data_IF_723524641047
#
_entry.id   IF_723524641047
#
_cell.length_a   1.000
_cell.length_b   1.000
_cell.length_c   1.000
_cell.angle_alpha   90.00
_cell.angle_beta   90.00
_cell.angle_gamma   90.00
#
_symmetry.space_group_name_H-M   'P 1'
#
loop_
_entity.id
_entity.type
_entity.pdbx_description
1 polymer ?
#
# COMPACT_ATOMS: atom_id res chain seq x y z
N UNK A 1 23.12 34.60 26.58
CA UNK A 1 22.12 33.15 25.63
C UNK A 1 21.48 33.28 26.49
N UNK A 2 19.76 33.30 26.65
CA UNK A 2 18.80 33.26 27.70
C UNK A 2 18.14 32.01 27.55
N UNK A 3 17.99 31.38 28.88
CA UNK A 3 17.33 30.08 29.09
C UNK A 3 15.63 29.76 28.74
N UNK A 4 15.16 31.03 28.80
CA UNK A 4 14.02 30.87 28.39
C UNK A 4 14.27 31.00 26.41
N UNK A 5 15.32 31.78 25.80
CA UNK A 5 15.13 31.66 24.50
C UNK A 5 15.33 29.87 23.88
N UNK A 6 15.94 29.61 24.18
CA UNK A 6 16.61 28.19 24.12
C UNK A 6 14.96 27.14 24.05
N UNK A 7 14.42 27.74 25.30
CA UNK A 7 12.66 26.53 25.57
C UNK A 7 12.19 26.85 24.18
N UNK A 8 11.79 28.67 24.04
CA UNK A 8 10.94 28.92 22.98
C UNK A 8 11.51 28.68 21.45
N UNK A 9 12.86 28.44 21.27
CA UNK A 9 13.30 27.89 19.80
C UNK A 9 12.74 26.16 19.93
N UNK A 10 13.14 25.77 20.80
CA UNK A 10 12.42 24.19 20.90
C UNK A 10 11.51 23.86 20.58
N UNK A 11 10.64 24.46 21.04
CA UNK A 11 9.03 24.60 21.01
C UNK A 11 8.28 24.76 19.74
N UNK A 12 9.50 25.58 19.58
CA UNK A 12 8.79 26.09 17.30
C UNK A 12 9.63 25.11 16.86
N UNK A 13 10.58 24.32 16.82
CA UNK A 13 10.81 22.81 16.06
C UNK A 13 9.94 21.99 16.14
N UNK A 14 9.76 21.71 17.59
CA UNK A 14 8.26 20.65 17.74
C UNK A 14 7.48 20.89 17.11
N UNK A 15 6.71 22.02 17.32
CA UNK A 15 5.48 22.46 16.55
C UNK A 15 5.51 22.32 15.23
N UNK A 16 6.77 22.72 14.17
CA UNK A 16 6.95 22.54 12.69
C UNK A 16 6.97 20.90 12.52
N UNK A 17 7.89 19.90 13.42
CA UNK A 17 7.81 18.62 13.24
C UNK A 17 6.57 17.85 13.15
N UNK A 18 5.87 17.98 14.28
CA UNK A 18 4.12 17.91 14.22
C UNK A 18 3.52 18.40 13.06
N UNK A 19 3.64 19.37 13.00
CA UNK A 19 3.01 20.19 11.48
C UNK A 19 3.16 19.48 10.79
N UNK A 20 4.43 19.12 10.35
CA UNK A 20 4.74 18.62 8.88
C UNK A 20 4.46 17.09 9.00
N UNK A 21 4.59 16.47 10.13
CA UNK A 21 4.39 15.00 10.56
C UNK A 21 3.13 14.92 10.48
N UNK A 22 2.47 15.25 10.97
CA UNK A 22 0.51 15.17 10.90
C UNK A 22 0.11 15.45 9.42
N UNK A 23 0.59 16.80 9.02
CA UNK A 23 -0.02 16.72 7.13
C UNK A 23 0.48 15.35 6.56
N UNK A 24 1.73 14.82 6.32
CA UNK A 24 2.06 13.83 5.97
C UNK A 24 1.02 12.74 6.22
N UNK A 25 0.62 12.20 7.57
CA UNK A 25 -0.07 11.48 7.86
C UNK A 25 -1.52 11.31 7.28
N UNK A 26 -1.99 12.96 7.15
CA UNK A 26 -3.31 13.23 6.61
C UNK A 26 -2.96 13.02 5.07
N UNK A 27 -2.02 13.51 4.47
CA UNK A 27 -2.02 13.28 2.90
C UNK A 27 -1.95 11.95 2.73
N UNK A 28 -1.28 10.61 3.49
CA UNK A 28 -1.47 9.08 3.70
C UNK A 28 -2.28 8.58 3.27
N UNK A 29 -3.05 8.97 4.38
CA UNK A 29 -4.60 8.63 5.15
C UNK A 29 -5.41 9.02 3.13
N UNK A 30 -5.54 9.84 3.05
CA UNK A 30 -6.59 11.00 1.79
C UNK A 30 -6.01 9.65 0.70
N UNK A 31 -4.72 9.79 0.25
CA UNK A 31 -3.98 8.75 -0.70
C UNK A 31 -4.83 7.54 -0.77
N UNK A 32 -4.46 6.49 0.49
CA UNK A 32 -5.10 5.19 0.77
C UNK A 32 -6.65 5.50 0.71
N UNK A 33 -7.51 6.24 0.98
CA UNK A 33 -8.91 5.98 0.65
C UNK A 33 -9.71 6.82 -0.50
N UNK A 34 -8.50 7.23 -1.52
CA UNK A 34 -9.11 7.36 -2.66
C UNK A 34 -8.52 6.30 -3.60
N UNK A 35 -7.52 5.77 -3.11
CA UNK A 35 -7.50 4.60 -4.07
C UNK A 35 -8.30 3.63 -3.59
N UNK A 36 -8.75 3.06 -2.47
CA UNK A 36 -9.73 2.13 -1.94
C UNK A 36 -11.18 2.45 -3.44
N UNK A 37 -11.29 4.02 -3.43
CA UNK A 37 -12.51 4.45 -3.82
C UNK A 37 -12.39 4.39 -5.54
N UNK A 38 -11.02 4.43 -6.06
CA UNK A 38 -10.98 3.82 -7.23
C UNK A 38 -10.49 2.54 -7.49
N UNK A 39 -10.67 1.44 -6.67
CA UNK A 39 -11.11 0.51 -6.86
C UNK A 39 -12.23 -0.01 -7.27
N UNK A 40 -13.38 0.34 -6.19
CA UNK A 40 -14.65 0.03 -6.83
C UNK A 40 -14.93 0.32 -7.98
N UNK A 41 -14.57 1.30 -8.34
CA UNK A 41 -14.77 2.50 -9.93
C UNK A 41 -14.33 1.09 -11.06
N UNK A 42 -12.93 0.74 -10.49
CA UNK A 42 -12.31 -0.07 -11.59
C UNK A 42 -13.21 -1.35 -11.50
N UNK A 43 -13.57 -1.84 -10.51
CA UNK A 43 -14.34 -3.48 -10.47
C UNK A 43 -15.58 -3.05 -11.47
N UNK A 44 -16.18 -2.21 -11.07
CA UNK A 44 -17.62 -2.06 -12.01
C UNK A 44 -17.21 -1.53 -13.39
N UNK A 45 -16.47 -0.65 -13.60
CA UNK A 45 -16.07 -0.53 -15.14
C UNK A 45 -15.52 -1.75 -15.78
N UNK A 46 -14.25 -2.71 -15.64
CA UNK A 46 -13.46 -3.33 -16.05
C UNK A 46 -14.21 -4.30 -15.82
N UNK A 47 -14.86 -5.11 -14.85
CA UNK A 47 -15.51 -6.46 -14.87
C UNK A 47 -16.63 -6.56 -14.69
N UNK A 48 -17.65 -4.86 -14.90
CA UNK A 48 -19.48 -4.92 -14.92
C UNK A 48 -19.89 -5.88 -14.19
N UNK A 49 -18.99 -5.75 -12.93
CA UNK A 49 -19.09 -6.46 -11.12
C UNK A 49 -21.00 -4.98 -10.57
N UNK A 50 -21.74 -5.63 -10.33
CA UNK A 50 -22.81 -4.65 -9.38
C UNK A 50 -22.29 -4.00 -8.56
N UNK A 51 -22.26 -2.71 -7.98
CA UNK A 51 -21.75 -1.73 -7.25
C UNK A 51 -22.02 -2.39 -5.39
N UNK A 52 -22.90 -3.49 -5.15
CA UNK A 52 -23.19 -4.04 -4.00
C UNK A 52 -21.89 -4.72 -3.90
N UNK A 53 -21.99 -5.65 -5.07
CA UNK A 53 -21.09 -6.81 -5.31
C UNK A 53 -19.16 -6.04 -5.06
N UNK A 54 -19.30 -5.26 -5.66
CA UNK A 54 -17.16 -4.77 -5.61
C UNK A 54 -17.20 -3.67 -4.05
N UNK A 55 -18.29 -3.43 -3.45
CA UNK A 55 -17.84 -2.81 -2.38
C UNK A 55 -18.40 -4.17 -1.29
N UNK A 56 -19.07 -4.95 -1.65
CA UNK A 56 -18.10 -5.95 -0.44
C UNK A 56 -16.83 -6.43 -0.73
N UNK A 57 -16.48 -6.53 -1.91
CA UNK A 57 -15.20 -7.21 -2.03
C UNK A 57 -14.16 -5.98 -1.90
N UNK A 58 -14.47 -4.85 -2.00
CA UNK A 58 -13.63 -4.11 -1.08
C UNK A 58 -13.66 -4.52 0.30
N UNK A 59 -14.64 -4.36 1.06
CA UNK A 59 -14.76 -4.67 2.54
C UNK A 59 -13.97 -6.04 2.75
N UNK A 60 -14.24 -7.31 2.12
CA UNK A 60 -13.54 -8.34 1.97
C UNK A 60 -11.98 -8.06 2.20
N UNK A 61 -11.34 -7.33 1.64
CA UNK A 61 -10.26 -7.57 0.48
C UNK A 61 -9.32 -6.51 1.81
N UNK A 62 -9.81 -5.31 2.29
CA UNK A 62 -9.83 -4.98 3.66
C UNK A 62 -9.67 -6.01 5.11
N UNK A 63 -10.50 -6.52 5.23
CA UNK A 63 -10.83 -7.36 6.48
C UNK A 63 -9.42 -8.18 6.37
N UNK A 64 -9.34 -8.90 5.14
CA UNK A 64 -7.94 -9.66 4.61
C UNK A 64 -6.83 -9.78 5.07
N UNK A 65 -6.56 -7.98 5.14
CA UNK A 65 -5.42 -6.97 4.83
C UNK A 65 -5.07 -6.94 6.60
N UNK A 66 -5.95 -6.40 7.55
CA UNK A 66 -5.89 -6.91 8.86
C UNK A 66 -5.51 -7.84 9.50
N UNK A 67 -6.30 -8.90 8.84
CA UNK A 67 -5.91 -10.31 9.68
C UNK A 67 -4.20 -10.64 9.28
N UNK A 68 -4.37 -10.12 7.91
CA UNK A 68 -2.70 -10.97 7.36
C UNK A 68 -1.69 -9.97 8.26
N UNK A 69 -2.02 -8.56 8.83
CA UNK A 69 -1.06 -7.84 9.18
C UNK A 69 -1.19 -8.67 10.61
N UNK A 70 -1.79 -8.91 11.67
CA UNK A 70 -1.51 -9.75 12.72
C UNK A 70 -0.98 -10.42 12.26
N UNK A 71 -1.25 -11.79 11.59
CA UNK A 71 -0.19 -13.16 11.03
C UNK A 71 1.09 -12.65 10.98
N UNK A 72 1.24 -11.12 9.90
CA UNK A 72 2.61 -11.43 9.22
C UNK A 72 3.11 -11.29 10.40
N UNK A 73 2.62 -9.96 11.45
CA UNK A 73 3.79 -9.80 12.35
C UNK A 73 3.84 -10.52 13.26
N UNK A 74 3.10 -11.71 14.07
CA UNK A 74 3.70 -12.47 14.67
C UNK A 74 4.74 -13.54 13.98
N UNK A 75 4.61 -13.96 12.37
CA UNK A 75 5.61 -14.83 12.05
C UNK A 75 6.58 -14.08 11.66
N UNK A 76 6.80 -12.55 11.63
CA UNK A 76 7.80 -11.78 11.49
C UNK A 76 8.75 -12.19 12.95
N UNK A 77 8.11 -11.73 14.02
CA UNK A 77 8.67 -11.49 15.37
C UNK A 77 9.47 -13.01 15.74
N UNK A 78 8.71 -14.48 15.15
CA UNK A 78 8.80 -15.68 15.85
C UNK A 78 9.51 -16.44 15.06
N UNK A 79 9.75 -15.97 13.22
CA UNK A 79 10.62 -16.91 12.16
C UNK A 79 11.76 -16.16 11.52
N UNK A 80 11.37 -15.28 11.01
CA UNK A 80 11.80 -14.22 9.52
C UNK A 80 12.48 -13.60 10.26
N UNK A 81 12.21 -12.89 10.83
CA UNK A 81 12.81 -11.14 11.24
C UNK A 81 11.96 -10.09 10.59
N UNK A 82 11.75 -8.96 11.00
CA UNK A 82 11.89 -7.79 10.50
C UNK A 82 12.03 -7.51 8.93
N UNK A 83 13.16 -7.35 8.67
CA UNK A 83 13.74 -7.37 7.09
C UNK A 83 13.63 -8.41 6.43
N UNK A 84 13.49 -9.59 6.54
CA UNK A 84 12.73 -10.91 5.79
C UNK A 84 11.79 -10.63 5.11
N UNK A 85 11.01 -10.69 6.47
CA UNK A 85 9.56 -10.61 6.48
C UNK A 85 8.92 -9.57 5.35
N UNK A 86 9.50 -8.36 5.24
CA UNK A 86 9.11 -7.23 4.32
C UNK A 86 9.75 -7.42 3.12
N UNK A 87 10.52 -7.93 2.83
CA UNK A 87 11.28 -8.61 1.21
C UNK A 87 9.97 -9.66 0.75
N UNK A 88 9.97 -10.68 1.86
CA UNK A 88 8.91 -11.51 1.13
C UNK A 88 7.56 -11.17 0.82
N UNK A 89 7.33 -9.72 1.69
CA UNK A 89 5.76 -9.17 1.38
C UNK A 89 5.95 -8.39 0.08
N UNK A 90 6.75 -7.56 -0.25
CA UNK A 90 7.51 -7.20 -1.86
C UNK A 90 7.34 -7.90 -3.12
N UNK A 91 7.63 -9.63 -2.50
CA UNK A 91 7.69 -10.22 -3.40
C UNK A 91 6.30 -10.74 -3.81
N UNK A 92 5.37 -11.35 -3.06
CA UNK A 92 3.95 -11.18 -2.90
C UNK A 92 3.36 -10.30 -3.70
N UNK A 93 4.11 -8.85 -3.42
CA UNK A 93 2.71 -7.86 -4.07
C UNK A 93 3.16 -7.65 -5.33
N UNK A 94 4.65 -8.16 -6.18
CA UNK A 94 5.38 -8.09 -7.54
C UNK A 94 4.54 -9.12 -8.08
N UNK A 95 4.15 -10.30 -7.51
CA UNK A 95 3.38 -11.09 -8.05
C UNK A 95 1.85 -11.19 -7.85
N UNK A 96 0.90 -10.04 -7.24
CA UNK A 96 0.12 -10.00 -7.10
C UNK A 96 -0.55 -9.17 -8.46
N UNK A 97 0.08 -7.91 -8.29
CA UNK A 97 0.31 -6.69 -9.22
C UNK A 97 0.53 -7.43 -10.81
N UNK A 98 1.43 -8.44 -11.23
CA UNK A 98 1.43 -9.38 -12.44
C UNK A 98 0.19 -9.88 -12.56
N UNK A 99 -0.52 -10.63 -11.64
CA UNK A 99 -1.43 -11.28 -11.64
C UNK A 99 -2.98 -10.13 -12.17
N UNK A 100 -2.69 -8.79 -11.42
CA UNK A 100 -3.88 -7.76 -12.16
C UNK A 100 -3.75 -7.53 -13.37
N UNK A 101 -2.49 -7.29 -13.39
CA UNK A 101 -2.24 -6.70 -15.26
C UNK A 101 -2.01 -7.62 -15.75
N UNK A 102 -2.59 -8.81 -16.01
CA UNK A 102 -3.16 -9.98 -17.01
C UNK A 102 -4.03 -10.50 -16.87
N UNK A 103 -4.88 -9.57 -15.63
CA UNK A 103 -6.51 -10.40 -15.73
C UNK A 103 -7.38 -10.14 -16.16
N UNK A 104 -7.78 -11.77 -17.05
CA UNK A 104 -8.87 -11.72 -18.08
C UNK A 104 -10.14 -12.00 -17.67
N UNK A 105 -10.28 -12.63 -16.56
CA UNK A 105 -11.26 -13.69 -15.92
C UNK A 105 -11.32 -13.15 -14.21
N UNK A 106 -12.25 -13.18 -13.78
CA UNK A 106 -12.89 -12.59 -12.46
C UNK A 106 -11.92 -13.70 -11.37
N UNK A 107 -12.04 -14.83 -11.78
CA UNK A 107 -10.52 -15.85 -10.98
C UNK A 107 -9.87 -15.63 -10.81
N UNK A 108 -8.87 -14.93 -11.95
CA UNK A 108 -7.82 -14.19 -11.64
C UNK A 108 -7.46 -12.88 -11.03
N UNK A 109 -8.75 -12.22 -11.07
CA UNK A 109 -8.94 -10.88 -9.80
C UNK A 109 -8.90 -10.79 -8.37
N UNK A 110 -9.27 -12.03 -7.95
CA UNK A 110 -9.43 -12.59 -6.78
C UNK A 110 -8.26 -12.61 -6.50
N UNK A 111 -7.77 -13.58 -7.05
CA UNK A 111 -6.29 -14.21 -6.56
C UNK A 111 -5.06 -13.15 -6.29
N UNK A 112 -5.20 -12.66 -7.69
CA UNK A 112 -4.20 -11.07 -7.74
C UNK A 112 -4.73 -9.96 -6.07
N UNK A 113 -6.09 -10.04 -6.02
CA UNK A 113 -6.51 -9.53 -5.26
C UNK A 113 -5.61 -9.79 -3.66
N UNK A 114 -6.17 -11.56 -3.09
CA UNK A 114 -6.12 -12.02 -2.35
C UNK A 114 -4.34 -11.84 -1.84
N UNK A 115 -3.25 -12.16 -3.15
CA UNK A 115 -1.96 -11.78 -2.96
C UNK A 115 -1.44 -10.55 -2.34
N UNK A 116 -2.18 -9.33 -3.43
CA UNK A 116 -1.66 -7.73 -2.72
C UNK A 116 -2.53 -7.44 -1.42
N UNK A 117 -3.21 -8.47 -0.98
CA UNK A 117 -4.05 -8.00 0.23
C UNK A 117 -3.30 -8.65 1.79
N UNK A 118 -2.34 -9.83 1.37
CA UNK A 118 -1.51 -11.02 2.13
C UNK A 118 -0.58 -9.96 1.93
N UNK A 119 0.02 -9.23 1.13
CA UNK A 119 1.78 -8.62 1.04
C UNK A 119 1.58 -7.43 1.75
N UNK A 120 0.58 -6.52 2.17
CA UNK A 120 0.51 -5.57 2.55
C UNK A 120 0.07 -5.58 3.63
N UNK A 121 -0.48 -6.79 4.39
CA UNK A 121 -0.39 -7.04 6.03
C UNK A 121 0.98 -7.71 6.46
N UNK A 122 1.47 -8.11 5.36
CA UNK A 122 3.00 -8.53 5.86
C UNK A 122 3.96 -7.45 6.19
N UNK A 123 3.65 -6.32 4.92
CA UNK A 123 4.63 -5.33 5.15
C UNK A 123 4.05 -4.20 5.97
N UNK A 124 2.90 -3.97 6.13
CA UNK A 124 2.47 -3.46 7.63
C UNK A 124 2.84 -3.70 8.51
N UNK A 125 2.96 -4.65 8.92
CA UNK A 125 2.89 -5.39 10.40
C UNK A 125 4.56 -5.86 11.03
N UNK A 126 5.28 -5.06 10.13
CA UNK A 126 6.91 -5.31 10.14
C UNK A 126 7.80 -4.22 9.83
N UNK A 127 6.74 -2.90 9.62
CA UNK A 127 7.82 -1.66 9.45
C UNK A 127 7.29 -0.55 10.36
N UNK A 128 8.49 -0.43 11.32
CA UNK A 128 8.21 0.47 12.67
C UNK A 128 8.73 2.01 12.00
N UNK A 129 7.46 2.47 11.75
CA UNK A 129 7.39 3.95 11.32
C UNK A 129 7.93 4.52 9.99
N UNK A 130 7.45 4.46 9.10
CA UNK A 130 7.83 3.74 7.28
C UNK A 130 6.89 4.81 6.53
N UNK A 131 7.31 6.40 6.77
CA UNK A 131 6.58 7.05 5.61
C UNK A 131 7.62 6.71 4.44
N UNK A 132 8.74 6.51 4.75
CA UNK A 132 9.96 6.02 3.73
C UNK A 132 9.93 4.98 2.32
N UNK A 133 9.32 3.76 3.26
CA UNK A 133 9.07 2.48 2.53
C UNK A 133 7.34 2.50 1.61
N UNK A 134 6.91 3.74 2.34
CA UNK A 134 5.70 4.03 1.39
C UNK A 134 5.87 4.81 0.03
N UNK A 135 6.71 5.50 -0.11
CA UNK A 135 7.32 6.48 -0.98
C UNK A 135 8.30 5.38 -1.58
N UNK A 136 9.17 5.03 -1.24
CA UNK A 136 10.09 3.75 -2.34
C UNK A 136 9.30 2.81 -3.04
N UNK A 137 8.22 2.44 -2.45
CA UNK A 137 7.27 1.32 -2.98
C UNK A 137 6.30 1.89 -4.23
N UNK A 138 5.74 3.25 -3.82
CA UNK A 138 4.91 4.41 -4.80
C UNK A 138 5.57 4.50 -6.06
N UNK A 139 6.84 4.74 -5.98
CA UNK A 139 8.08 5.24 -7.15
C UNK A 139 8.47 3.95 -7.59
N UNK A 140 8.95 2.81 -7.16
CA UNK A 140 8.95 1.49 -8.12
C UNK A 140 7.75 1.03 -8.81
N UNK A 141 6.38 1.17 -8.12
CA UNK A 141 4.92 0.94 -8.73
C UNK A 141 4.93 1.77 -10.16
N UNK A 142 5.23 2.82 -9.46
CA UNK A 142 4.68 4.31 -10.98
C UNK A 142 6.12 3.85 -11.87
N UNK A 143 7.35 3.26 -11.41
CA UNK A 143 8.50 2.87 -12.76
C UNK A 143 7.68 1.72 -13.28
N UNK A 144 7.11 0.88 -12.36
CA UNK A 144 7.11 -0.52 -13.51
C UNK A 144 5.65 0.34 -14.19
N UNK A 145 4.92 0.63 -13.87
CA UNK A 145 3.51 1.32 -14.58
C UNK A 145 3.49 2.10 -15.85
N UNK A 146 5.05 2.87 -15.87
CA UNK A 146 5.73 3.41 -16.96
C UNK A 146 6.70 2.85 -17.68
N UNK A 147 6.99 0.95 -17.54
CA UNK A 147 7.71 0.29 -18.29
C UNK A 147 6.79 -0.88 -18.79
N UNK A 148 5.44 -0.96 -18.32
CA UNK A 148 4.57 -1.63 -18.99
C UNK A 148 3.88 -0.85 -19.70
N UNK A 149 3.71 0.93 -19.48
CA UNK A 149 3.64 2.06 -20.58
C UNK A 149 4.59 1.72 -21.53
N UNK A 150 5.50 1.28 -21.64
CA UNK A 150 6.53 1.18 -22.61
C UNK A 150 6.30 -0.13 -23.18
N UNK A 151 6.50 -1.50 -22.92
CA UNK A 151 6.34 -2.51 -23.38
C UNK A 151 4.60 -2.59 -24.06
N UNK A 152 3.50 -2.26 -23.38
CA UNK A 152 1.94 -2.00 -24.72
C UNK A 152 2.08 -1.22 -25.34
N UNK A 153 2.83 0.14 -25.17
CA UNK A 153 3.06 0.74 -26.62
C UNK A 153 4.45 0.42 -27.30
N UNK A 154 4.94 -0.96 -27.16
CA UNK A 154 5.54 -2.21 -28.09
C UNK A 154 4.91 -3.12 -28.24
N UNK A 155 3.48 -2.94 -28.33
CA UNK A 155 2.79 -2.45 -29.64
C UNK A 155 3.10 -1.52 -30.34
N UNK A 156 3.37 -1.65 -31.26
CA UNK A 156 3.10 -2.10 -32.36
C UNK A 156 2.42 -2.21 -32.80
N UNK A 157 1.31 -1.17 -33.08
CA UNK A 157 0.96 -0.68 -34.45
C UNK A 157 0.23 -1.47 -35.31
#
# INVERSE_FOLDING_TARGET
MTTKDMNLRDLREEKKVLAITSLAEFAERYGYYIIQSLLIFYLIDKFQISQDLSASLVGTTLSMVYISAILGGFVAEKYLGYYRAGLLGSLFMLGGFFILAYSTSQSMLYLGLSFVSVSTGLIKSNMCDDLDTFIAIAVLTSLATLLLRKFVNKYSS
#
